data_IF_077146662764
#
_entry.id   IF_077146662764
#
_cell.length_a   1.000
_cell.length_b   1.000
_cell.length_c   1.000
_cell.angle_alpha   90.00
_cell.angle_beta   90.00
_cell.angle_gamma   90.00
#
_symmetry.space_group_name_H-M   'P 1'
#
loop_
_entity.id
_entity.type
_entity.pdbx_description
1 polymer ?
#
# COMPACT_ATOMS: atom_id res chain seq x y z
N UNK A 1 50.99 -27.58 -0.92
CA UNK A 1 52.00 -26.74 -1.56
C UNK A 1 51.64 -26.38 -3.27
N UNK A 2 51.55 -25.13 -3.93
CA UNK A 2 51.34 -24.08 -3.19
C UNK A 2 50.48 -22.90 -4.20
N UNK A 3 50.10 -21.89 -3.01
CA UNK A 3 49.08 -21.06 -3.39
C UNK A 3 49.55 -19.96 -4.27
N UNK A 4 48.13 -19.40 -5.43
CA UNK A 4 48.81 -18.20 -5.82
C UNK A 4 46.81 -17.37 -5.89
N UNK A 5 47.12 -15.88 -4.96
CA UNK A 5 45.97 -15.47 -4.48
C UNK A 5 46.32 -14.20 -5.80
N UNK A 6 44.89 -13.78 -6.32
CA UNK A 6 44.78 -12.83 -7.87
C UNK A 6 44.26 -11.66 -6.80
N UNK A 7 44.88 -10.92 -6.04
CA UNK A 7 43.94 -9.44 -5.26
C UNK A 7 44.12 -8.62 -6.43
N UNK A 8 42.70 -7.99 -6.73
CA UNK A 8 41.75 -7.23 -7.24
C UNK A 8 42.38 -5.24 -6.62
N UNK A 9 42.98 -4.87 -7.23
CA UNK A 9 43.55 -3.54 -6.57
C UNK A 9 42.01 -2.67 -6.84
N UNK A 10 41.76 -1.71 -5.93
CA UNK A 10 40.92 -0.78 -6.16
C UNK A 10 41.97 0.69 -6.50
N UNK A 11 40.86 1.53 -7.13
CA UNK A 11 41.84 3.16 -7.38
C UNK A 11 41.38 3.54 -6.44
N UNK A 12 42.06 4.49 -5.26
CA UNK A 12 42.20 5.34 -4.11
C UNK A 12 41.92 6.77 -5.22
N UNK A 13 40.93 7.46 -4.60
CA UNK A 13 40.67 8.78 -5.27
C UNK A 13 41.86 9.99 -4.33
N UNK A 14 42.67 10.42 -4.97
CA UNK A 14 43.66 11.61 -4.33
C UNK A 14 43.10 12.37 -4.17
N UNK A 15 43.22 13.24 -2.92
CA UNK A 15 43.41 14.44 -1.83
C UNK A 15 44.38 15.10 -2.21
N UNK A 16 44.05 16.65 -2.44
CA UNK A 16 45.09 17.16 -2.69
C UNK A 16 44.51 18.92 -2.13
N UNK A 17 45.55 19.26 -1.28
CA UNK A 17 45.59 20.33 -0.61
C UNK A 17 45.90 21.39 -1.35
N UNK A 18 45.98 23.02 -1.17
CA UNK A 18 45.86 23.94 0.32
C UNK A 18 45.17 24.77 -0.17
N UNK A 19 44.95 25.56 1.22
CA UNK A 19 44.80 27.12 1.45
C UNK A 19 46.29 28.07 1.08
N UNK A 20 46.05 29.71 0.82
CA UNK A 20 46.59 30.11 1.56
C UNK A 20 45.64 31.53 2.66
N UNK A 21 45.93 31.82 3.79
CA UNK A 21 45.63 32.53 4.99
C UNK A 21 46.12 33.95 4.09
N UNK A 22 44.88 34.78 4.78
CA UNK A 22 45.65 36.27 4.72
C UNK A 22 44.42 37.29 5.26
N UNK A 23 44.32 37.28 6.44
CA UNK A 23 43.46 38.84 6.90
C UNK A 23 44.36 39.98 6.85
N UNK A 24 44.31 41.27 7.47
CA UNK A 24 43.10 41.75 8.18
C UNK A 24 42.64 43.11 6.74
N UNK A 25 41.11 43.45 6.74
CA UNK A 25 40.79 44.68 6.59
C UNK A 25 39.37 45.12 7.28
N UNK A 26 39.66 45.91 8.12
CA UNK A 26 38.31 47.02 8.96
C UNK A 26 38.05 47.62 7.60
N UNK A 27 36.31 47.56 7.77
CA UNK A 27 35.25 48.87 7.29
C UNK A 27 34.05 48.44 7.48
N UNK A 28 32.93 49.05 8.01
CA UNK A 28 31.80 50.08 7.72
C UNK A 28 30.83 48.79 7.13
N UNK A 29 29.63 49.08 8.26
CA UNK A 29 28.26 48.82 7.80
C UNK A 29 27.73 48.98 6.55
N UNK A 30 26.74 47.76 6.14
CA UNK A 30 26.02 48.18 5.51
C UNK A 30 25.00 47.22 6.00
N UNK A 31 23.63 47.56 6.04
CA UNK A 31 22.35 47.06 6.50
C UNK A 31 21.93 45.57 5.11
N UNK A 32 21.86 44.47 5.61
CA UNK A 32 21.02 43.57 5.10
C UNK A 32 19.63 44.40 4.40
N UNK A 33 19.29 43.63 3.16
CA UNK A 33 18.28 43.80 2.63
C UNK A 33 17.32 42.88 3.94
N UNK A 34 15.98 43.35 3.83
CA UNK A 34 14.88 41.89 4.16
C UNK A 34 14.90 41.18 3.59
N UNK A 35 14.33 39.74 4.02
CA UNK A 35 14.32 38.95 3.73
C UNK A 35 12.95 39.13 2.60
N UNK A 36 12.89 38.49 1.30
CA UNK A 36 12.07 38.81 0.52
C UNK A 36 11.02 37.49 0.99
N UNK A 37 9.94 37.95 0.81
CA UNK A 37 8.53 37.08 1.41
C UNK A 37 8.73 35.66 0.37
N UNK A 38 8.90 34.61 1.13
CA UNK A 38 8.88 33.33 0.55
C UNK A 38 7.37 33.31 -0.02
N UNK A 39 6.92 33.38 -1.16
CA UNK A 39 6.07 32.66 -1.98
C UNK A 39 5.33 31.75 -1.29
N UNK A 40 4.89 31.47 -0.43
CA UNK A 40 4.13 30.22 0.25
C UNK A 40 3.17 30.16 -0.47
N UNK A 41 2.68 29.06 -1.56
CA UNK A 41 2.05 28.74 -2.49
C UNK A 41 0.32 29.13 -1.51
N UNK A 42 0.00 30.36 -1.31
CA UNK A 42 -1.71 30.41 -1.25
C UNK A 42 -2.21 29.47 -1.47
N UNK A 43 -2.69 27.72 -0.90
CA UNK A 43 -3.70 26.89 -1.34
C UNK A 43 -4.90 28.15 -1.43
N UNK A 44 -5.60 28.18 -2.69
CA UNK A 44 -6.65 28.57 -2.57
C UNK A 44 -7.74 27.52 -1.95
N UNK A 45 -8.41 27.63 -0.98
CA UNK A 45 -9.42 26.66 -0.54
C UNK A 45 -10.38 26.46 -1.13
N UNK A 46 -10.44 24.99 -1.70
CA UNK A 46 -11.13 24.50 -2.60
C UNK A 46 -12.93 25.04 -1.79
N UNK A 47 -13.79 25.39 -2.88
CA UNK A 47 -15.07 25.75 -2.50
C UNK A 47 -15.74 24.80 -1.92
N UNK A 48 -16.46 24.92 -0.73
CA UNK A 48 -16.85 23.90 -0.07
C UNK A 48 -18.15 23.03 -0.83
N UNK A 49 -18.71 23.45 -1.74
CA UNK A 49 -19.23 22.09 -2.69
C UNK A 49 -18.65 21.75 -2.67
N UNK A 50 -17.47 21.37 -3.33
CA UNK A 50 -16.69 20.21 -3.94
C UNK A 50 -16.52 18.40 -3.31
N UNK A 51 -17.23 18.52 -2.25
CA UNK A 51 -17.61 17.52 -1.13
C UNK A 51 -18.31 16.14 -1.37
N UNK A 52 -18.59 16.22 -2.46
CA UNK A 52 -19.20 14.92 -3.24
C UNK A 52 -18.46 14.86 -4.64
N UNK A 53 -18.15 13.44 -4.08
CA UNK A 53 -17.12 12.47 -4.73
C UNK A 53 -18.44 11.31 -5.24
N UNK A 54 -18.61 11.76 -6.76
CA UNK A 54 -18.92 11.14 -7.58
C UNK A 54 -18.62 9.39 -7.90
N UNK A 55 -18.97 8.56 -7.55
CA UNK A 55 -19.16 7.49 -8.60
C UNK A 55 -20.12 7.47 -9.97
N UNK A 56 -19.36 6.63 -10.73
CA UNK A 56 -20.37 6.88 -12.35
C UNK A 56 -21.63 6.33 -11.74
N UNK A 57 -23.05 6.58 -12.01
CA UNK A 57 -24.06 6.48 -11.79
C UNK A 57 -24.85 5.18 -11.62
N UNK A 58 -24.95 5.09 -10.39
CA UNK A 58 -25.45 3.99 -9.64
C UNK A 58 -24.63 3.13 -8.79
N UNK A 59 -23.92 4.07 -8.16
CA UNK A 59 -23.52 3.80 -6.94
C UNK A 59 -23.24 4.97 -5.47
N UNK A 60 -24.16 5.22 -5.22
CA UNK A 60 -24.42 7.10 -4.73
C UNK A 60 -24.63 6.54 -3.21
N UNK A 61 -24.83 5.59 -2.61
CA UNK A 61 -24.44 5.14 -1.18
C UNK A 61 -23.90 4.13 -0.56
N UNK A 62 -23.33 3.41 -0.85
CA UNK A 62 -22.91 2.21 -0.51
C UNK A 62 -21.25 2.28 -0.55
N UNK A 63 -20.61 2.93 -1.37
CA UNK A 63 -18.74 2.96 -1.65
C UNK A 63 -18.31 4.30 -1.07
N UNK A 64 -18.78 4.50 -0.14
CA UNK A 64 -17.57 4.91 0.89
C UNK A 64 -16.78 3.38 1.49
N UNK A 65 -15.79 3.13 0.46
CA UNK A 65 -15.40 1.86 1.09
C UNK A 65 -13.89 2.71 2.91
N UNK A 66 -14.09 1.73 3.60
CA UNK A 66 -13.29 2.28 4.33
C UNK A 66 -13.88 1.20 5.64
N UNK A 67 -12.46 0.24 6.10
CA UNK A 67 -12.63 -0.69 6.93
C UNK A 67 -12.48 -0.09 8.20
N UNK A 68 -13.63 -0.26 8.98
CA UNK A 68 -13.62 0.52 10.59
C UNK A 68 -12.67 -0.57 11.32
N UNK A 69 -12.22 0.20 12.97
CA UNK A 69 -10.72 -0.18 12.71
C UNK A 69 -11.15 -1.40 13.69
N UNK A 70 -12.53 -2.00 14.08
CA UNK A 70 -12.92 -2.92 14.65
C UNK A 70 -13.20 -4.02 13.61
N UNK A 71 -12.89 -4.40 12.29
CA UNK A 71 -13.12 -5.13 11.51
C UNK A 71 -11.72 -5.10 10.67
N UNK A 72 -10.52 -4.83 11.01
CA UNK A 72 -9.37 -4.79 11.00
C UNK A 72 -8.83 -6.14 11.06
N UNK A 73 -8.84 -7.05 10.27
CA UNK A 73 -8.20 -8.49 10.99
C UNK A 73 -6.86 -8.17 11.34
N UNK A 74 -6.02 -7.56 10.63
CA UNK A 74 -4.10 -7.23 10.35
C UNK A 74 -3.88 -5.89 10.98
N UNK A 75 -3.57 -5.84 11.82
CA UNK A 75 -2.53 -4.40 12.27
C UNK A 75 -1.03 -4.31 11.76
N UNK A 76 -0.83 -2.87 11.63
CA UNK A 76 0.53 -3.08 11.87
C UNK A 76 1.40 -3.60 12.26
N UNK A 77 1.35 -3.68 13.61
CA UNK A 77 2.02 -4.66 14.39
C UNK A 77 2.17 -5.89 13.91
N UNK A 78 1.06 -6.64 13.49
CA UNK A 78 1.25 -8.35 13.12
C UNK A 78 1.80 -8.36 11.22
N UNK A 79 1.85 -6.79 10.88
CA UNK A 79 2.21 -6.72 9.64
C UNK A 79 3.83 -6.68 9.48
N UNK A 80 4.31 -5.69 10.87
CA UNK A 80 5.70 -6.15 10.80
C UNK A 80 6.08 -7.75 11.60
N UNK A 81 5.37 -8.28 12.35
CA UNK A 81 5.67 -9.46 13.12
C UNK A 81 5.92 -10.73 11.90
N UNK A 82 5.00 -10.69 10.90
CA UNK A 82 4.55 -11.85 9.53
C UNK A 82 5.43 -11.07 8.62
N UNK A 83 6.17 -10.63 8.42
CA UNK A 83 6.35 -9.73 6.87
C UNK A 83 6.91 -10.96 5.98
N UNK A 84 7.66 -11.66 6.83
CA UNK A 84 8.05 -12.84 5.71
C UNK A 84 7.24 -13.89 5.55
N UNK A 85 6.66 -14.04 6.31
CA UNK A 85 5.41 -15.10 5.60
C UNK A 85 3.84 -13.73 4.50
N UNK A 86 3.80 -13.31 4.81
CA UNK A 86 3.39 -12.36 4.02
C UNK A 86 4.19 -12.21 2.52
N UNK A 87 5.59 -11.53 2.35
CA UNK A 87 6.10 -11.97 1.07
C UNK A 87 6.17 -13.55 0.74
N UNK A 88 5.99 -13.99 1.45
CA UNK A 88 6.21 -15.50 1.13
C UNK A 88 4.76 -16.06 -0.26
N UNK A 89 3.61 -15.46 0.48
CA UNK A 89 2.34 -15.61 -0.03
C UNK A 89 2.03 -14.94 -1.14
N UNK A 90 2.19 -14.02 -0.81
CA UNK A 90 2.26 -12.66 -2.22
C UNK A 90 3.38 -13.07 -3.40
N UNK A 91 4.49 -14.03 -3.09
CA UNK A 91 5.57 -15.01 -4.13
C UNK A 91 4.48 -16.12 -4.81
N UNK A 92 4.04 -17.43 -3.84
CA UNK A 92 3.60 -19.06 -4.29
C UNK A 92 2.06 -18.44 -4.52
N UNK A 93 0.97 -17.55 -3.72
CA UNK A 93 -0.09 -18.01 -4.12
C UNK A 93 -0.45 -17.01 -5.13
N UNK A 94 0.27 -15.27 -4.96
CA UNK A 94 -0.02 -14.13 -6.36
C UNK A 94 1.01 -14.58 -7.33
N UNK A 95 2.22 -14.97 -7.58
CA UNK A 95 2.49 -15.13 -8.35
C UNK A 95 3.69 -13.63 -8.78
N UNK A 96 3.90 -12.86 -7.68
CA UNK A 96 4.80 -12.06 -7.54
C UNK A 96 5.80 -11.45 -7.57
N UNK A 97 6.55 -11.01 -8.42
CA UNK A 97 7.91 -10.31 -9.03
C UNK A 97 8.44 -9.55 -7.56
N UNK A 98 9.44 -9.72 -7.25
CA UNK A 98 9.84 -9.02 -5.97
C UNK A 98 9.67 -7.31 -5.94
N UNK A 99 9.90 -6.68 -7.32
CA UNK A 99 9.70 -5.27 -7.59
C UNK A 99 7.97 -4.91 -7.56
N UNK A 100 7.17 -6.29 -7.64
CA UNK A 100 5.53 -5.98 -7.54
C UNK A 100 5.32 -6.41 -6.22
N UNK A 101 5.75 -7.26 -5.39
CA UNK A 101 5.88 -7.24 -4.16
C UNK A 101 5.60 -5.54 -3.39
N UNK A 102 6.60 -5.03 -3.68
CA UNK A 102 6.70 -3.74 -2.96
C UNK A 102 5.85 -2.72 -2.88
N UNK A 103 5.13 -2.60 -3.99
CA UNK A 103 4.13 -1.77 -4.84
C UNK A 103 2.63 -2.16 -3.80
N UNK A 104 2.47 -3.77 -3.57
CA UNK A 104 1.31 -4.28 -2.53
C UNK A 104 1.68 -4.32 -1.16
N UNK A 105 2.85 -4.53 -1.05
CA UNK A 105 3.79 -3.38 0.74
C UNK A 105 2.84 -2.25 0.63
N UNK A 106 2.96 -1.11 -0.06
CA UNK A 106 2.82 0.32 -0.12
C UNK A 106 1.12 0.00 0.39
N UNK A 107 0.40 -0.16 -0.59
CA UNK A 107 -0.92 -0.73 -0.05
C UNK A 107 -1.54 -1.57 1.16
N UNK A 108 -0.53 -2.41 1.53
CA UNK A 108 -1.10 -3.07 2.89
C UNK A 108 -0.87 -1.78 4.01
N UNK A 109 0.60 -1.31 3.87
CA UNK A 109 0.60 -0.33 4.80
C UNK A 109 -0.51 0.74 4.94
N UNK A 110 -1.05 0.97 3.82
CA UNK A 110 -2.10 2.29 3.98
C UNK A 110 -3.43 1.95 4.44
N UNK A 111 -3.40 0.59 3.56
CA UNK A 111 -4.59 -0.28 4.53
C UNK A 111 -4.36 -0.35 5.90
N UNK A 112 -3.24 -0.65 6.61
CA UNK A 112 -3.33 -0.99 7.88
C UNK A 112 -3.49 0.16 8.88
N UNK A 113 -3.00 1.28 8.55
CA UNK A 113 -3.47 2.66 8.93
C UNK A 113 -4.37 2.83 8.85
N UNK A 114 -4.81 3.22 7.71
CA UNK A 114 -6.22 4.14 7.45
C UNK A 114 -7.67 3.31 6.74
N UNK A 115 -7.51 2.22 6.94
CA UNK A 115 -8.30 1.12 6.83
C UNK A 115 -8.78 1.82 5.58
N UNK A 116 -8.15 2.67 4.33
CA UNK A 116 -8.60 2.88 3.00
C UNK A 116 -7.56 3.23 2.16
N UNK A 117 -8.12 2.70 0.85
CA UNK A 117 -6.32 2.48 0.35
C UNK A 117 -7.18 2.97 -0.98
N UNK A 118 -6.35 4.70 -1.19
CA UNK A 118 -6.20 5.38 -2.40
C UNK A 118 -5.37 5.90 -2.99
N UNK A 119 -4.02 5.63 -3.49
CA UNK A 119 -2.74 6.23 -3.61
C UNK A 119 -2.93 6.53 -4.98
N UNK A 120 -1.96 7.39 -5.48
CA UNK A 120 -1.83 7.65 -6.84
C UNK A 120 -0.58 6.99 -7.31
N UNK A 121 -0.75 6.48 -8.51
CA UNK A 121 0.59 5.48 -9.33
C UNK A 121 1.89 5.66 -9.03
N UNK A 122 2.27 6.92 -9.16
CA UNK A 122 2.72 8.03 -9.03
C UNK A 122 3.80 8.08 -7.50
N UNK A 123 2.59 8.21 -6.75
CA UNK A 123 3.79 8.16 -4.97
C UNK A 123 4.05 7.01 -4.69
N UNK A 124 3.30 6.00 -5.49
CA UNK A 124 3.68 4.24 -4.99
C UNK A 124 4.90 4.25 -5.46
N UNK A 125 4.81 4.88 -6.80
CA UNK A 125 6.60 4.16 -7.68
C UNK A 125 7.32 5.07 -6.91
N UNK A 126 7.37 6.48 -6.84
CA UNK A 126 8.58 7.29 -5.89
C UNK A 126 8.74 6.38 -4.64
N UNK A 127 7.77 6.47 -3.71
CA UNK A 127 8.13 5.34 -2.03
C UNK A 127 8.92 4.31 -2.33
N UNK A 128 8.22 3.53 -3.07
CA UNK A 128 9.03 1.88 -3.63
C UNK A 128 10.08 2.19 -4.09
N UNK A 129 10.48 2.73 -4.64
CA UNK A 129 11.58 2.99 -5.74
C UNK A 129 11.37 2.07 -7.35
N UNK A 130 9.94 1.98 -7.45
CA UNK A 130 9.82 0.94 -8.45
C UNK A 130 9.23 2.10 -9.80
N UNK A 131 8.89 1.48 -10.70
CA UNK A 131 8.14 2.05 -11.90
C UNK A 131 6.82 2.29 -12.07
N UNK A 132 6.03 3.13 -12.49
CA UNK A 132 4.81 3.12 -12.50
C UNK A 132 3.94 2.09 -13.12
N UNK A 133 4.87 1.55 -14.18
CA UNK A 133 4.55 -0.10 -15.37
C UNK A 133 4.45 -0.80 -13.95
N UNK A 134 5.60 -1.08 -13.47
CA UNK A 134 5.77 -2.41 -12.31
C UNK A 134 4.55 -2.29 -11.22
N UNK A 135 4.05 -0.95 -10.93
CA UNK A 135 3.12 -0.95 -9.99
C UNK A 135 1.41 -1.33 -11.14
N UNK A 136 1.38 -1.00 -12.31
CA UNK A 136 0.66 -0.97 -13.08
C UNK A 136 0.28 -2.87 -13.36
N UNK A 137 1.51 -3.62 -13.04
CA UNK A 137 1.63 -4.76 -13.77
C UNK A 137 1.06 -5.70 -12.18
N UNK A 138 1.21 -5.31 -11.15
CA UNK A 138 0.84 -5.53 -10.03
C UNK A 138 -0.49 -5.85 -9.89
N UNK A 139 -0.85 -4.03 -10.20
CA UNK A 139 -2.20 -4.32 -9.82
C UNK A 139 -2.86 -5.27 -10.91
N UNK A 140 -2.81 -5.04 -12.05
CA UNK A 140 -3.65 -6.07 -13.26
C UNK A 140 -3.09 -7.41 -12.48
N UNK A 141 -1.93 -8.25 -12.50
CA UNK A 141 -2.16 -9.68 -11.74
C UNK A 141 -3.31 -9.87 -10.60
N UNK A 142 -3.12 -8.79 -10.04
CA UNK A 142 -4.37 -9.09 -8.66
C UNK A 142 -5.39 -9.30 -8.94
N UNK A 143 -5.97 -8.48 -9.76
CA UNK A 143 -7.07 -8.17 -10.35
C UNK A 143 -7.17 -9.18 -11.17
N UNK A 144 -6.94 -9.68 -11.98
CA UNK A 144 -7.07 -10.83 -13.35
C UNK A 144 -6.89 -12.11 -11.90
N UNK A 145 -6.56 -12.73 -11.31
CA UNK A 145 -7.05 -13.24 -9.83
C UNK A 145 -8.05 -13.23 -9.16
N UNK A 146 -8.84 -11.90 -9.09
CA UNK A 146 -10.35 -11.60 -8.13
C UNK A 146 -9.84 -10.80 -6.96
N UNK A 147 -8.51 -10.78 -6.39
CA UNK A 147 -8.17 -11.00 -5.33
C UNK A 147 -8.04 -9.04 -4.62
N UNK A 148 -7.99 -8.36 -5.44
CA UNK A 148 -8.27 -6.87 -5.48
C UNK A 148 -9.37 -6.27 -6.10
N UNK A 149 -10.27 -5.44 -6.29
CA UNK A 149 -10.75 -4.62 -6.93
C UNK A 149 -10.28 -3.15 -7.03
N UNK A 150 -10.55 -2.64 -8.29
CA UNK A 150 -10.16 -1.25 -8.91
C UNK A 150 -11.10 -0.50 -9.17
N UNK A 151 -11.31 0.70 -8.36
CA UNK A 151 -12.83 1.12 -8.74
C UNK A 151 -12.54 2.40 -8.87
N UNK A 152 -12.53 3.33 -10.14
CA UNK A 152 -12.20 4.40 -10.17
C UNK A 152 -12.83 5.47 -9.49
N UNK A 153 -12.78 6.65 -8.72
CA UNK A 153 -12.97 7.75 -7.87
C UNK A 153 -12.99 9.04 -9.04
N UNK A 154 -14.34 9.73 -8.52
CA UNK A 154 -14.63 11.18 -9.57
C UNK A 154 -15.18 12.23 -8.81
N UNK A 155 -14.87 13.57 -9.28
CA UNK A 155 -15.45 14.79 -8.54
C UNK A 155 -15.70 15.28 -9.72
N UNK A 156 -16.91 15.70 -9.67
CA UNK A 156 -17.57 16.53 -10.73
C UNK A 156 -17.51 16.27 -12.06
N UNK A 157 -17.96 14.67 -12.34
CA UNK A 157 -17.52 14.08 -13.85
C UNK A 157 -15.81 14.26 -13.98
N UNK A 158 -14.78 14.15 -13.20
CA UNK A 158 -13.39 14.39 -13.60
C UNK A 158 -12.75 12.89 -12.47
N UNK A 159 -11.99 11.95 -13.40
CA UNK A 159 -11.67 11.03 -12.11
C UNK A 159 -10.34 11.46 -11.38
N UNK A 160 -10.31 11.45 -9.89
CA UNK A 160 -9.20 12.02 -9.19
C UNK A 160 -8.69 11.06 -9.24
N UNK A 161 -8.67 9.50 -9.01
CA UNK A 161 -7.77 8.63 -8.31
C UNK A 161 -8.32 7.14 -8.53
N UNK A 162 -7.79 6.19 -7.85
CA UNK A 162 -8.47 4.82 -7.78
C UNK A 162 -8.52 4.66 -6.40
N UNK A 163 -9.59 3.53 -5.93
CA UNK A 163 -9.97 3.12 -5.12
C UNK A 163 -9.55 1.65 -5.18
N UNK A 164 -8.71 1.22 -4.39
CA UNK A 164 -8.22 -0.22 -4.29
C UNK A 164 -8.82 -0.97 -3.50
N UNK A 165 -9.84 -1.86 -3.34
CA UNK A 165 -10.60 -2.54 -2.14
C UNK A 165 -9.36 -4.10 -2.09
N UNK A 166 -8.72 -4.23 -1.09
CA UNK A 166 -7.70 -5.13 -0.65
C UNK A 166 -8.27 -6.27 0.27
N UNK A 167 -10.09 -6.72 0.57
CA UNK A 167 -10.21 -7.19 1.41
C UNK A 167 -9.80 -8.04 1.60
N UNK A 168 -10.35 -9.04 0.11
CA UNK A 168 -10.27 -10.31 -0.21
C UNK A 168 -8.82 -10.94 0.59
N UNK A 169 -7.41 -10.05 0.03
CA UNK A 169 -5.93 -9.91 0.03
C UNK A 169 -5.24 -10.38 1.48
N UNK A 170 -6.43 -9.17 2.17
CA UNK A 170 -6.27 -9.16 3.69
C UNK A 170 -6.64 -10.31 4.35
N UNK A 171 -7.35 -10.95 4.04
CA UNK A 171 -7.98 -12.51 4.56
C UNK A 171 -7.38 -13.41 4.38
N UNK A 172 -7.11 -13.03 2.97
CA UNK A 172 -6.07 -14.72 2.56
C UNK A 172 -4.87 -14.20 2.91
N UNK A 173 -3.92 -13.42 3.23
CA UNK A 173 -2.82 -13.00 3.92
C UNK A 173 -3.39 -13.38 5.48
N UNK A 174 -4.51 -13.31 6.24
CA UNK A 174 -4.59 -13.57 7.63
C UNK A 174 -4.46 -15.17 7.91
N UNK A 175 -5.47 -15.68 6.61
CA UNK A 175 -5.57 -17.08 7.07
C UNK A 175 -4.25 -18.11 6.53
N UNK A 176 -3.44 -17.66 5.42
CA UNK A 176 -2.34 -18.04 5.33
C UNK A 176 -1.18 -17.96 6.55
N UNK A 177 -1.27 -16.98 7.14
CA UNK A 177 -0.04 -16.55 8.18
C UNK A 177 -0.88 -17.58 9.82
N UNK A 178 -2.59 -18.06 9.78
CA UNK A 178 -2.94 -18.62 11.13
C UNK A 178 -2.99 -19.87 10.69
N UNK A 179 -2.22 -20.30 9.30
CA UNK A 179 -2.44 -21.84 8.95
C UNK A 179 -0.54 -22.55 9.71
N UNK A 180 0.25 -20.99 9.94
CA UNK A 180 1.78 -21.67 10.45
C UNK A 180 1.74 -21.05 12.18
N UNK A 181 0.56 -20.26 12.34
CA UNK A 181 0.44 -19.76 14.02
C UNK A 181 -0.42 -19.73 14.43
N UNK A 182 -0.08 -20.01 15.54
CA UNK A 182 -1.78 -20.02 16.59
C UNK A 182 -2.53 -18.57 17.13
N UNK A 183 -3.39 -18.54 16.59
CA UNK A 183 -4.31 -17.54 17.77
C UNK A 183 -3.63 -16.07 17.63
N UNK A 184 -3.78 -15.46 16.07
CA UNK A 184 -3.02 -14.03 16.17
C UNK A 184 -3.78 -12.97 15.80
N UNK A 185 -5.19 -12.84 15.56
CA UNK A 185 -5.91 -11.67 14.63
C UNK A 185 -7.30 -11.26 15.90
N UNK A 186 -7.12 -11.81 16.89
CA UNK A 186 -8.50 -11.87 18.06
C UNK A 186 -9.37 -12.16 17.38
N UNK A 187 -10.76 -12.40 18.17
CA UNK A 187 -12.05 -12.92 17.72
C UNK A 187 -12.79 -12.70 16.52
N UNK A 188 -12.58 -11.71 15.72
CA UNK A 188 -13.01 -11.45 14.60
C UNK A 188 -12.19 -11.97 13.24
N UNK A 189 -10.76 -11.60 13.56
CA UNK A 189 -10.20 -12.21 12.65
C UNK A 189 -9.94 -13.80 12.54
N UNK A 190 -9.95 -14.41 13.93
CA UNK A 190 -9.98 -15.48 14.00
C UNK A 190 -11.44 -16.57 13.63
N UNK A 191 -12.82 -16.25 13.86
CA UNK A 191 -13.81 -16.29 13.33
C UNK A 191 -13.71 -16.13 11.74
N UNK A 192 -13.39 -15.21 11.05
CA UNK A 192 -13.54 -15.17 9.75
C UNK A 192 -12.65 -15.85 8.45
N UNK A 193 -11.36 -16.38 9.82
CA UNK A 193 -9.98 -17.02 9.41
C UNK A 193 -10.60 -18.36 8.96
N UNK A 194 -11.80 -18.89 9.83
CA UNK A 194 -12.16 -20.30 10.26
C UNK A 194 -13.84 -19.91 9.57
N UNK A 195 -14.07 -19.47 9.19
CA UNK A 195 -15.47 -18.58 8.25
C UNK A 195 -15.91 -20.61 7.13
N UNK A 196 -14.96 -20.12 6.55
CA UNK A 196 -14.74 -21.36 4.97
C UNK A 196 -14.58 -22.95 5.71
N UNK A 197 -15.31 -23.82 5.46
CA UNK A 197 -15.07 -24.94 5.56
C UNK A 197 -13.75 -25.41 4.99
N UNK A 198 -13.55 -25.29 3.62
CA UNK A 198 -12.51 -25.35 2.79
C UNK A 198 -11.96 -23.97 2.12
N UNK A 199 -10.98 -23.04 3.31
CA UNK A 199 -10.71 -21.67 2.73
C UNK A 199 -10.22 -21.52 1.36
N UNK A 200 -9.44 -22.09 1.14
CA UNK A 200 -8.27 -22.08 -0.31
C UNK A 200 -9.58 -22.56 -1.51
N UNK A 201 -10.55 -23.06 -1.46
CA UNK A 201 -11.22 -23.30 -2.61
C UNK A 201 -12.36 -22.52 -2.88
N UNK A 202 -12.88 -22.23 -1.49
CA UNK A 202 -14.06 -21.06 -1.71
C UNK A 202 -13.94 -20.02 -1.69
N UNK A 203 -12.47 -19.17 -1.36
CA UNK A 203 -12.46 -17.72 -0.84
C UNK A 203 -12.04 -16.93 -2.49
N UNK A 204 -12.38 -17.69 -3.80
CA UNK A 204 -11.58 -17.71 -5.25
C UNK A 204 -13.54 -16.55 -5.40
N UNK A 205 -14.63 -17.72 -5.17
CA UNK A 205 -15.56 -17.34 -5.37
C UNK A 205 -16.33 -16.57 -4.60
N UNK A 206 -15.60 -16.34 -3.27
CA UNK A 206 -16.49 -15.31 -2.31
C UNK A 206 -16.33 -13.90 -2.68
N UNK A 207 -17.06 -12.85 -2.02
CA UNK A 207 -16.91 -11.73 -2.30
C UNK A 207 -16.83 -11.34 -0.77
N UNK A 208 -15.91 -10.53 -1.03
CA UNK A 208 -15.42 -10.12 0.53
C UNK A 208 -15.27 -8.69 0.43
N UNK A 209 -16.28 -8.13 1.91
CA UNK A 209 -16.06 -6.58 2.27
C UNK A 209 -16.07 -6.37 3.39
N UNK A 210 -14.84 -6.36 4.26
CA UNK A 210 -14.60 -6.00 5.69
C UNK A 210 -15.53 -4.50 5.84
N UNK A 211 -15.69 -3.88 5.00
CA UNK A 211 -16.29 -2.44 5.16
C UNK A 211 -17.86 -2.66 5.84
N UNK A 212 -18.81 -4.04 5.65
CA UNK A 212 -19.68 -4.66 6.08
C UNK A 212 -20.09 -5.12 7.21
N UNK A 213 -20.86 -5.16 7.90
CA UNK A 213 -21.22 -6.02 9.43
C UNK A 213 -21.18 -7.38 8.89
N UNK A 214 -21.58 -7.99 7.82
CA UNK A 214 -21.19 -9.22 7.26
C UNK A 214 -20.57 -9.42 6.11
N UNK A 215 -19.42 -9.30 6.35
CA UNK A 215 -18.21 -8.98 5.04
C UNK A 215 -18.11 -10.37 4.27
N UNK A 216 -19.06 -11.36 4.32
CA UNK A 216 -18.80 -12.73 3.32
C UNK A 216 -20.04 -12.87 2.66
N UNK A 217 -19.84 -13.33 1.23
CA UNK A 217 -21.17 -13.30 0.50
C UNK A 217 -20.44 -14.27 -0.73
N UNK A 218 -20.97 -15.26 -0.38
CA UNK A 218 -20.78 -17.33 -0.94
C UNK A 218 -21.49 -17.05 -2.37
N UNK A 219 -20.83 -17.08 -3.81
CA UNK A 219 -21.63 -17.24 -4.50
C UNK A 219 -22.66 -18.71 -4.15
N UNK A 220 -23.87 -18.30 -3.93
CA UNK A 220 -24.65 -19.60 -4.13
C UNK A 220 -24.58 -20.52 -5.47
N UNK A 221 -23.92 -21.96 -5.08
CA UNK A 221 -24.59 -22.96 -6.00
C UNK A 221 -25.32 -23.07 -5.52
N UNK A 222 -26.72 -23.37 -6.41
CA UNK A 222 -28.28 -23.62 -6.66
C UNK A 222 -28.12 -24.48 -5.66
N UNK A 223 -29.23 -23.81 -5.00
CA UNK A 223 -29.90 -24.66 -3.74
C UNK A 223 -29.24 -24.93 -2.68
N UNK A 224 -29.35 -24.11 -1.68
CA UNK A 224 -29.60 -24.55 0.24
C UNK A 224 -28.87 -24.07 1.16
N UNK A 225 -29.32 -23.36 1.49
CA UNK A 225 -28.40 -22.86 2.99
C UNK A 225 -28.10 -22.02 3.33
N UNK A 226 -28.13 -20.40 3.38
CA UNK A 226 -27.17 -19.07 4.00
C UNK A 226 -26.89 -19.77 5.40
N UNK A 227 -25.88 -19.39 5.70
CA UNK A 227 -24.91 -20.21 7.07
C UNK A 227 -24.87 -18.92 7.46
#
# INVERSE_FOLDING_TARGET
MTSTILEKQSPLCQVLTDRPENEPVSSESLSSPPPSPQATAHHKPLPSDLNKIYFKKGIEREKRYGVPSTHRILTMGNYHKHHDDINHMLQVVCGLENRERNAVFCLLRLFFYYGQVYPKADDVADQEYISKRTFWRAISKLKTLGVIEVLNRYINHKQISNLYRIDKLVLMIARFIAEHHSTIFGDFGDKLTSFFRSFWDEIWDADINLSLPAPVKLALGGEGVVR
#
